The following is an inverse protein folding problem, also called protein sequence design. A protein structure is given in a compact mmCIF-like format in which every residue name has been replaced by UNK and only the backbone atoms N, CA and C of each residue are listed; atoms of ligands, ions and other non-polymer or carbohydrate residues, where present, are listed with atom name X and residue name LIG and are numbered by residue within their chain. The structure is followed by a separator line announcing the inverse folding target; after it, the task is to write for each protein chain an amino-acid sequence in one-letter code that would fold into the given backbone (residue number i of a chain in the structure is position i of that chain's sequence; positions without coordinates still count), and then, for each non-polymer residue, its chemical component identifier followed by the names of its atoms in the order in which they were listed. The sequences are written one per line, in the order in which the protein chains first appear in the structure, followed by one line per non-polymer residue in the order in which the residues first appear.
data_IF_331899049468
#
_entry.id   IF_331899049468
#
_cell.length_a   1.000
_cell.length_b   1.000
_cell.length_c   1.000
_cell.angle_alpha   90.00
_cell.angle_beta   90.00
_cell.angle_gamma   90.00
#
_symmetry.space_group_name_H-M   'P 1'
#
loop_
_entity.id
_entity.type
_entity.pdbx_description
1 polymer ?
#
# COMPACT_ATOMS: atom_id res chain seq x y z
N UNK A 1 6.09 -22.58 -7.90
CA UNK A 1 4.09 -22.40 -8.21
C UNK A 1 3.57 -21.31 -7.25
N UNK A 2 3.40 -21.17 -6.28
CA UNK A 2 2.50 -20.14 -5.36
C UNK A 2 2.92 -18.49 -5.56
N UNK A 3 4.56 -18.40 -5.76
CA UNK A 3 4.69 -16.68 -5.72
C UNK A 3 4.39 -16.13 -7.08
N UNK A 4 4.27 -16.65 -8.06
CA UNK A 4 4.08 -16.19 -9.77
C UNK A 4 1.92 -16.04 -9.78
N UNK A 5 1.64 -17.33 -9.35
CA UNK A 5 0.46 -16.39 -8.72
C UNK A 5 -0.04 -15.30 -7.86
N UNK A 6 0.69 -14.98 -7.02
CA UNK A 6 0.10 -14.16 -5.88
C UNK A 6 1.13 -13.15 -6.83
N UNK A 7 1.96 -12.82 -7.46
CA UNK A 7 2.64 -11.58 -8.24
C UNK A 7 0.94 -11.23 -9.59
N UNK A 8 0.81 -12.27 -9.78
CA UNK A 8 -0.42 -12.52 -11.25
C UNK A 8 -1.49 -11.41 -10.53
N UNK A 9 -2.04 -11.74 -9.49
CA UNK A 9 -3.28 -10.94 -8.52
C UNK A 9 -2.60 -9.55 -7.86
N UNK A 10 -1.45 -9.77 -7.34
CA UNK A 10 -1.16 -8.26 -7.20
C UNK A 10 -1.08 -7.32 -8.50
N UNK A 11 -0.62 -7.73 -9.23
CA UNK A 11 -0.95 -7.18 -10.84
C UNK A 11 -2.25 -6.65 -11.16
N UNK A 12 -3.36 -7.25 -10.87
CA UNK A 12 -4.39 -7.46 -11.21
C UNK A 12 -4.97 -6.19 -10.74
N UNK A 13 -4.41 -5.98 -9.21
CA UNK A 13 -5.57 -5.11 -8.44
C UNK A 13 -4.79 -3.81 -8.23
N UNK A 14 -3.47 -4.15 -8.50
CA UNK A 14 -2.28 -2.45 -8.96
C UNK A 14 -3.16 -1.99 -10.25
N UNK A 15 -3.38 -2.91 -11.33
CA UNK A 15 -3.86 -2.15 -12.62
C UNK A 15 -5.30 -1.60 -12.41
N UNK A 16 -6.19 -1.92 -11.74
CA UNK A 16 -7.65 -2.35 -11.48
C UNK A 16 -7.38 -0.72 -10.42
N UNK A 17 -6.82 -0.82 -9.05
CA UNK A 17 -6.02 0.52 -8.56
C UNK A 17 -4.97 1.21 -8.57
N UNK A 18 -4.37 1.66 -9.99
CA UNK A 18 -3.50 1.87 -10.39
C UNK A 18 -3.35 3.81 -9.86
N UNK A 19 -4.35 4.29 -10.15
CA UNK A 19 -4.50 5.58 -9.87
C UNK A 19 -4.55 6.00 -8.60
N UNK A 20 -4.85 5.46 -7.46
CA UNK A 20 -4.60 5.09 -5.75
C UNK A 20 -3.63 4.96 -5.41
N UNK A 21 -2.92 3.85 -5.74
CA UNK A 21 -1.88 3.35 -5.19
C UNK A 21 -0.88 3.79 -5.80
N UNK A 22 -0.63 4.50 -6.82
CA UNK A 22 0.39 5.19 -7.45
C UNK A 22 0.16 6.50 -6.35
N UNK A 23 -0.82 7.18 -6.38
CA UNK A 23 -0.39 8.28 -5.19
C UNK A 23 -0.07 7.85 -3.64
N UNK A 24 -0.41 6.52 -3.04
CA UNK A 24 0.28 5.81 -1.83
C UNK A 24 1.14 5.29 -2.16
N UNK A 25 2.32 5.00 -2.86
CA UNK A 25 3.84 4.96 -3.39
C UNK A 25 4.13 6.04 -3.54
N UNK A 26 4.33 7.03 -4.12
CA UNK A 26 4.68 8.46 -3.76
C UNK A 26 5.24 9.41 -2.52
N UNK A 27 3.44 8.88 -1.94
CA UNK A 27 3.52 9.59 -0.39
C UNK A 27 4.37 8.79 0.96
N UNK A 28 4.65 7.04 0.28
CA UNK A 28 5.13 6.17 0.85
C UNK A 28 6.90 6.33 0.97
N UNK A 29 7.32 6.55 -0.71
CA UNK A 29 8.46 6.48 -1.45
C UNK A 29 8.64 7.97 -1.94
N UNK A 30 8.88 8.87 -0.86
CA UNK A 30 8.84 10.33 -1.54
C UNK A 30 10.35 10.49 -2.43
N UNK A 31 11.28 9.80 -2.82
CA UNK A 31 12.29 9.91 -3.39
C UNK A 31 12.02 9.32 -4.79
N UNK A 32 10.85 8.51 -5.23
CA UNK A 32 10.02 7.86 -6.42
C UNK A 32 9.40 9.09 -6.90
N UNK A 33 9.61 9.47 -8.07
CA UNK A 33 8.71 9.96 -9.29
C UNK A 33 7.40 9.46 -9.88
N UNK A 34 6.37 10.33 -10.43
CA UNK A 34 5.87 10.03 -11.14
C UNK A 34 6.00 9.30 -12.31
N UNK A 35 7.07 9.58 -13.22
CA UNK A 35 7.87 9.10 -14.25
C UNK A 35 8.39 7.63 -13.95
N UNK A 36 8.92 7.31 -12.66
CA UNK A 36 9.77 6.51 -12.63
C UNK A 36 8.55 5.07 -12.05
N UNK A 37 7.45 5.28 -11.54
CA UNK A 37 6.07 4.51 -11.50
C UNK A 37 5.76 4.19 -12.86
N UNK A 38 5.22 5.22 -13.38
CA UNK A 38 4.66 4.98 -14.74
C UNK A 38 5.26 3.98 -15.89
N UNK A 39 6.98 4.12 -15.54
CA UNK A 39 7.86 3.84 -16.39
C UNK A 39 7.87 2.04 -16.37
N UNK A 40 7.05 1.50 -15.39
CA UNK A 40 7.49 -0.07 -14.79
C UNK A 40 6.14 -0.54 -15.61
N UNK A 41 6.94 -1.48 -16.59
CA UNK A 41 5.47 -3.01 -17.11
C UNK A 41 5.44 -3.51 -16.03
N UNK A 42 5.57 -3.98 -14.82
CA UNK A 42 4.69 -5.44 -14.16
C UNK A 42 5.46 -5.02 -12.63
N UNK A 43 5.03 -5.53 -11.87
CA UNK A 43 4.92 -5.34 -10.49
C UNK A 43 6.39 -5.48 -9.94
N UNK A 44 7.48 -6.69 -11.03
CA UNK A 44 8.84 -6.59 -10.43
C UNK A 44 9.45 -5.34 -11.30
N UNK A 45 9.68 -4.90 -11.99
CA UNK A 45 10.02 -3.79 -12.58
C UNK A 45 9.47 -2.47 -11.95
N UNK A 46 8.22 -2.49 -11.11
CA UNK A 46 7.94 -1.87 -10.22
C UNK A 46 8.90 -1.39 -8.86
N UNK A 47 9.03 -2.98 -8.41
CA UNK A 47 9.57 -3.14 -7.37
C UNK A 47 11.25 -3.02 -7.26
N UNK A 48 11.74 -3.50 -8.04
CA UNK A 48 13.14 -3.03 -8.42
C UNK A 48 13.21 -1.14 -8.64
N UNK A 49 12.68 -0.62 -9.30
CA UNK A 49 12.65 1.16 -9.63
C UNK A 49 12.56 2.00 -8.42
N UNK A 50 11.54 1.16 -7.20
CA UNK A 50 11.45 1.73 -6.69
C UNK A 50 12.73 1.43 -5.26
N UNK A 51 13.06 -0.08 -5.16
CA UNK A 51 14.28 -0.41 -4.75
C UNK A 51 14.98 0.41 -4.78
N UNK A 52 16.02 0.37 -5.69
CA UNK A 52 16.94 1.28 -6.51
C UNK A 52 16.96 3.03 -6.30
N UNK A 53 15.68 3.36 -6.43
CA UNK A 53 15.97 5.04 -6.18
C UNK A 53 15.80 5.22 -4.65
N UNK A 54 15.09 4.31 -4.03
CA UNK A 54 14.56 4.66 -2.54
C UNK A 54 16.09 4.07 -1.71
N UNK A 55 16.78 3.28 -2.40
CA UNK A 55 17.82 2.72 -1.72
C UNK A 55 17.20 1.77 0.07
N UNK A 56 16.08 1.16 -1.17
CA UNK A 56 15.39 0.19 0.02
C UNK A 56 15.66 -1.32 -0.38
N UNK A 57 15.64 -2.82 0.26
CA UNK A 57 15.34 -3.90 -0.17
C UNK A 57 14.21 -4.09 -0.52
N UNK A 58 14.23 -4.78 -2.20
CA UNK A 58 12.94 -4.97 -2.72
C UNK A 58 11.75 -6.00 -1.87
N UNK A 59 12.47 -6.48 -0.91
CA UNK A 59 11.39 -7.35 -0.11
C UNK A 59 10.47 -6.66 0.52
N UNK A 60 11.53 -5.57 1.34
CA UNK A 60 10.63 -4.53 1.97
C UNK A 60 9.75 -3.86 0.82
N UNK A 61 9.86 -3.69 -0.40
CA UNK A 61 9.13 -2.72 -1.26
C UNK A 61 8.02 -3.47 -1.41
N UNK A 62 8.40 -5.06 -1.86
CA UNK A 62 7.08 -5.84 -2.16
C UNK A 62 6.11 -6.24 -1.74
N UNK A 63 6.48 -6.47 0.07
CA UNK A 63 5.67 -5.91 1.54
C UNK A 63 5.31 -5.22 1.29
N UNK A 64 5.40 -3.76 0.86
CA UNK A 64 4.63 -2.30 1.27
C UNK A 64 3.78 -2.55 -0.42
N UNK A 65 3.64 -3.15 -1.31
CA UNK A 65 3.17 -3.25 -2.61
C UNK A 65 1.91 -4.41 -1.75
N UNK A 66 2.23 -4.93 -1.19
CA UNK A 66 1.04 -6.15 -1.15
C UNK A 66 0.36 -5.95 -0.24
N UNK A 67 0.69 -5.23 1.29
CA UNK A 67 -0.24 -4.20 1.85
C UNK A 67 -1.12 -3.05 1.25
N UNK A 68 -0.51 -2.38 0.32
CA UNK A 68 -1.29 -1.60 -0.31
C UNK A 68 -2.39 -2.13 -1.05
N UNK A 69 -1.78 -2.86 -1.73
CA UNK A 69 -3.15 -3.38 -3.16
C UNK A 69 -4.09 -4.55 -2.03
N UNK A 70 -3.77 -4.62 -0.85
CA UNK A 70 -4.69 -5.48 0.40
C UNK A 70 -4.56 -6.93 0.11
N UNK A 71 -3.42 -7.41 -0.55
CA UNK A 71 -3.56 -8.92 -0.97
C UNK A 71 -3.06 -9.62 0.43
N UNK A 72 -2.55 -8.16 1.04
CA UNK A 72 -2.12 -8.95 2.75
C UNK A 72 -2.40 -8.16 3.79
N UNK A 73 -3.61 -7.40 3.23
CA UNK A 73 -3.90 -6.06 4.63
C UNK A 73 -5.02 -6.32 5.14
N UNK A 74 -5.69 -7.55 5.54
CA UNK A 74 -7.00 -7.72 6.33
C UNK A 74 -6.43 -8.14 8.10
N UNK A 75 -5.25 -7.80 8.24
CA UNK A 75 -4.45 -7.27 9.54
C UNK A 75 -3.93 -6.27 10.15
N UNK A 76 -3.65 -5.33 9.15
CA UNK A 76 -2.13 -4.54 10.17
C UNK A 76 -2.29 -3.17 8.98
N UNK A 77 -3.59 -2.37 8.79
CA UNK A 77 -3.48 -0.90 8.67
C UNK A 77 -4.62 -0.35 9.08
N UNK A 78 -5.00 -0.50 10.24
CA UNK A 78 -6.09 -0.18 11.40
C UNK A 78 -5.45 0.31 12.52
N UNK A 79 -4.24 0.72 12.83
CA UNK A 79 -3.25 1.48 13.85
C UNK A 79 -2.68 2.74 12.82
N UNK A 80 -2.89 3.77 13.09
CA UNK A 80 -2.14 5.18 13.04
C UNK A 80 -1.37 5.59 12.08
N UNK A 81 -2.41 6.43 10.97
CA UNK A 81 -2.24 7.75 10.77
C UNK A 81 -3.29 8.60 9.96
N UNK A 82 -3.79 9.25 10.80
CA UNK A 82 -4.39 10.81 9.57
C UNK A 82 -5.97 10.40 9.34
N UNK A 83 -6.73 10.82 10.36
CA UNK A 83 -7.98 10.57 10.38
C UNK A 83 -9.05 11.87 9.63
N UNK A 84 -9.92 11.06 8.73
CA UNK A 84 -11.29 11.23 8.22
C UNK A 84 -12.76 10.71 8.97
N UNK A 85 -13.11 11.16 9.94
CA UNK A 85 -14.94 11.07 9.51
C UNK A 85 -15.26 10.03 10.59
N UNK A 86 -15.74 10.41 11.68
CA UNK A 86 -17.32 9.63 12.21
C UNK A 86 -17.17 8.79 13.17
N UNK A 87 -17.38 8.20 14.03
CA UNK A 87 -18.16 7.47 15.62
C UNK A 87 -16.79 7.25 16.15
N UNK A 88 -16.93 7.88 17.65
CA UNK A 88 -18.09 7.30 18.27
C UNK A 88 -17.88 8.02 19.66
N UNK A 89 -18.41 9.50 19.48
CA UNK A 89 -18.62 10.12 20.86
C UNK A 89 -19.71 9.46 21.64
N UNK A 90 -19.88 8.60 22.11
CA UNK A 90 -21.06 8.41 23.02
C UNK A 90 -20.90 7.27 24.11
N UNK A 91 -19.98 7.54 25.08
CA UNK A 91 -20.05 6.92 26.72
C UNK A 91 -20.13 7.79 27.81
N UNK A 92 -20.79 8.81 27.92
CA UNK A 92 -21.09 9.86 28.51
C UNK A 92 -22.50 9.02 29.80
N UNK A 93 -21.68 8.43 30.71
CA UNK A 93 -22.91 8.76 32.14
C UNK A 93 -23.67 8.22 32.18
N UNK A 94 -23.85 6.73 32.56
CA UNK A 94 -25.10 5.99 33.09
C UNK A 94 -24.35 4.77 34.38
N UNK A 95 -23.77 5.78 35.69
CA UNK A 95 -24.01 5.15 36.99
C UNK A 95 -23.93 6.13 38.01
N UNK A 96 -25.48 6.08 38.77
CA UNK A 96 -25.73 6.92 39.96
C UNK A 96 -27.34 6.82 39.86
N UNK A 97 -27.73 6.19 40.31
CA UNK A 97 -28.90 6.09 41.92
C UNK A 97 -29.59 4.34 41.68
#
# INVERSE_FOLDING_TARGET
MAQQQQQQQIEQELRQNWQQIRYRLLDEFGQVGTADLDAARDVNDLVQRIADKTHHSERYVETRLQELVGVGAAGQRGQQQGGFGQQQGQQGQRFGR
#
